data_IF_441583029147
#
_entry.id   IF_441583029147
#
_cell.length_a   1.000
_cell.length_b   1.000
_cell.length_c   1.000
_cell.angle_alpha   90.00
_cell.angle_beta   90.00
_cell.angle_gamma   90.00
#
_symmetry.space_group_name_H-M   'P 1'
#
loop_
_entity.id
_entity.type
_entity.pdbx_description
1 polymer ?
#
# COMPACT_ATOMS: atom_id res chain seq x y z
N UNK A 1 -18.56 24.40 -41.82
CA UNK A 1 -20.07 23.63 -42.36
C UNK A 1 -20.94 23.77 -42.41
N UNK A 2 -21.38 24.88 -41.20
CA UNK A 2 -22.13 25.44 -41.61
C UNK A 2 -22.30 26.67 -42.41
N UNK A 3 -23.51 27.51 -42.90
CA UNK A 3 -23.32 28.90 -43.50
C UNK A 3 -24.55 30.08 -43.17
N UNK A 4 -25.70 29.01 -43.04
CA UNK A 4 -27.21 29.72 -42.41
C UNK A 4 -27.54 29.49 -40.66
N UNK A 5 -27.57 30.13 -40.39
CA UNK A 5 -28.55 29.62 -38.99
C UNK A 5 -29.97 30.07 -38.78
N UNK A 6 -31.03 29.20 -37.96
CA UNK A 6 -32.07 29.75 -37.90
C UNK A 6 -32.34 30.74 -36.62
N UNK A 7 -32.80 31.84 -36.90
CA UNK A 7 -33.12 32.98 -36.01
C UNK A 7 -34.51 32.44 -34.85
N UNK A 8 -34.45 33.75 -34.04
CA UNK A 8 -35.62 33.79 -33.02
C UNK A 8 -36.57 33.37 -33.46
N UNK A 9 -37.38 33.68 -35.02
CA UNK A 9 -38.68 33.97 -35.39
C UNK A 9 -38.55 32.53 -36.30
N UNK A 10 -37.43 31.74 -36.13
CA UNK A 10 -37.60 30.07 -37.21
C UNK A 10 -37.55 30.40 -38.55
N UNK A 11 -37.10 31.46 -38.83
CA UNK A 11 -36.57 31.88 -40.34
C UNK A 11 -34.64 31.62 -41.06
N UNK A 12 -34.31 31.38 -41.77
CA UNK A 12 -32.99 30.87 -42.06
C UNK A 12 -32.48 32.25 -42.49
N UNK A 13 -31.40 32.50 -41.79
CA UNK A 13 -30.09 33.84 -42.67
C UNK A 13 -29.00 33.22 -42.07
N UNK A 14 -28.09 34.00 -43.17
CA UNK A 14 -26.86 33.97 -43.14
C UNK A 14 -25.89 33.85 -42.04
N UNK A 15 -25.17 33.50 -41.78
CA UNK A 15 -24.46 33.57 -40.47
C UNK A 15 -23.56 34.67 -40.37
N UNK A 16 -23.34 35.22 -39.67
CA UNK A 16 -22.47 36.90 -40.10
C UNK A 16 -21.03 36.70 -39.79
N UNK A 17 -20.20 37.37 -39.06
CA UNK A 17 -18.94 36.75 -39.00
C UNK A 17 -19.13 37.44 -37.41
N UNK A 18 -19.73 38.10 -36.72
CA UNK A 18 -19.96 38.04 -35.32
C UNK A 18 -20.92 37.20 -34.94
N UNK A 19 -21.83 36.83 -35.53
CA UNK A 19 -22.36 35.50 -35.00
C UNK A 19 -21.86 34.36 -34.80
N UNK A 20 -20.49 33.90 -35.57
CA UNK A 20 -19.70 33.28 -35.50
C UNK A 20 -18.48 33.19 -34.46
N UNK A 21 -18.24 34.41 -34.31
CA UNK A 21 -17.30 34.96 -33.01
C UNK A 21 -18.29 34.05 -31.56
N UNK A 22 -19.21 34.99 -31.51
CA UNK A 22 -20.26 34.49 -30.78
C UNK A 22 -20.00 33.08 -30.35
N UNK A 23 -21.09 32.48 -31.19
CA UNK A 23 -21.27 30.95 -31.21
C UNK A 23 -19.82 30.12 -30.50
N UNK A 24 -18.34 30.39 -31.14
CA UNK A 24 -17.17 29.47 -30.98
C UNK A 24 -16.88 30.42 -29.22
N UNK A 25 -17.09 31.71 -28.96
CA UNK A 25 -16.99 31.74 -27.42
C UNK A 25 -18.29 31.00 -26.85
N UNK A 26 -19.34 30.86 -27.06
CA UNK A 26 -20.18 29.53 -26.08
C UNK A 26 -19.96 28.25 -26.53
N UNK A 27 -19.23 28.03 -27.21
CA UNK A 27 -18.63 26.61 -27.09
C UNK A 27 -17.49 26.30 -26.56
N UNK A 28 -16.46 27.25 -26.61
CA UNK A 28 -15.38 27.72 -25.54
C UNK A 28 -15.66 27.69 -23.99
N UNK A 29 -16.80 28.50 -23.73
CA UNK A 29 -17.11 28.46 -22.55
C UNK A 29 -17.51 27.01 -22.12
N UNK A 30 -18.51 26.35 -22.86
CA UNK A 30 -19.46 25.02 -22.29
C UNK A 30 -18.18 24.16 -22.22
N UNK A 31 -16.94 24.04 -23.31
CA UNK A 31 -15.69 23.07 -23.00
C UNK A 31 -14.82 23.44 -21.48
N UNK A 32 -14.87 25.22 -21.21
CA UNK A 32 -14.92 25.31 -20.21
C UNK A 32 -15.62 24.75 -19.11
N UNK A 33 -16.41 24.47 -19.06
CA UNK A 33 -17.25 24.26 -17.93
C UNK A 33 -17.67 22.77 -17.98
N UNK A 34 -16.47 22.09 -18.56
CA UNK A 34 -16.58 20.72 -19.24
C UNK A 34 -17.67 20.11 -20.09
N UNK A 35 -18.57 20.66 -20.48
CA UNK A 35 -19.44 20.04 -21.19
C UNK A 35 -18.91 19.96 -22.48
N UNK A 36 -19.75 18.47 -22.93
CA UNK A 36 -19.72 17.90 -24.52
C UNK A 36 -20.36 18.97 -25.65
N UNK A 37 -19.94 19.72 -26.37
CA UNK A 37 -20.56 20.02 -27.27
C UNK A 37 -21.19 19.76 -28.53
N UNK A 38 -22.74 19.23 -28.69
CA UNK A 38 -22.80 18.92 -30.05
C UNK A 38 -22.76 19.91 -30.80
N UNK A 39 -23.29 19.95 -32.03
CA UNK A 39 -23.73 20.49 -32.88
C UNK A 39 -24.68 19.97 -33.81
N UNK A 40 -26.31 20.89 -33.83
CA UNK A 40 -27.57 20.87 -34.73
C UNK A 40 -27.37 21.01 -35.83
N UNK A 41 -27.50 20.56 -37.08
CA UNK A 41 -27.20 21.28 -38.17
C UNK A 41 -28.25 20.12 -38.72
N UNK A 42 -28.50 20.71 -40.19
CA UNK A 42 -29.50 20.45 -41.36
C UNK A 42 -29.45 20.66 -42.38
N UNK A 43 -29.56 20.61 -43.26
CA UNK A 43 -29.42 20.62 -45.08
C UNK A 43 -30.53 20.00 -45.71
N UNK A 44 -31.36 20.93 -46.11
CA UNK A 44 -32.47 20.94 -47.19
C UNK A 44 -32.02 20.15 -48.19
N UNK A 45 -32.40 19.04 -48.74
CA UNK A 45 -32.01 18.63 -50.39
C UNK A 45 -32.73 18.48 -51.04
N UNK A 46 -33.07 19.21 -52.51
CA UNK A 46 -34.43 19.17 -53.79
C UNK A 46 -34.06 17.80 -54.26
N UNK A 47 -33.09 16.89 -54.30
CA UNK A 47 -32.91 15.90 -54.71
C UNK A 47 -32.86 14.47 -54.32
N UNK A 48 -33.21 13.05 -53.60
CA UNK A 48 -32.52 11.99 -53.02
C UNK A 48 -31.16 11.71 -53.24
N UNK A 49 -30.61 11.53 -52.10
CA UNK A 49 -29.15 11.25 -52.58
C UNK A 49 -28.26 9.90 -52.90
N UNK A 50 -28.57 9.93 -54.39
CA UNK A 50 -28.37 8.35 -54.94
C UNK A 50 -27.34 7.77 -54.26
N UNK A 51 -26.45 7.90 -54.14
CA UNK A 51 -24.75 7.56 -53.63
C UNK A 51 -24.83 7.37 -52.01
N UNK A 52 -25.62 7.82 -50.98
CA UNK A 52 -25.25 7.71 -49.99
C UNK A 52 -24.08 8.83 -49.56
N UNK A 53 -23.84 9.84 -50.25
CA UNK A 53 -22.54 10.36 -49.38
C UNK A 53 -23.45 11.51 -49.08
N UNK A 54 -22.22 12.33 -48.09
CA UNK A 54 -23.42 12.92 -47.04
C UNK A 54 -22.55 14.30 -47.42
N UNK A 55 -23.19 15.10 -47.55
CA UNK A 55 -22.52 16.35 -48.19
C UNK A 55 -21.83 17.38 -47.24
N UNK A 56 -20.32 17.45 -47.28
CA UNK A 56 -19.68 18.48 -46.09
C UNK A 56 -19.63 19.94 -45.98
N UNK A 57 -20.55 20.24 -46.73
CA UNK A 57 -21.03 22.05 -46.69
C UNK A 57 -22.35 22.52 -47.51
N UNK A 58 -22.63 23.91 -46.46
CA UNK A 58 -24.06 24.12 -46.47
C UNK A 58 -25.19 23.72 -45.75
N UNK A 59 -24.58 23.91 -44.43
CA UNK A 59 -25.69 23.22 -43.47
C UNK A 59 -26.18 24.36 -42.85
N UNK A 60 -27.43 24.42 -42.30
CA UNK A 60 -28.10 25.11 -41.64
C UNK A 60 -28.23 24.80 -40.18
N UNK A 61 -27.51 26.22 -39.18
CA UNK A 61 -27.22 25.60 -37.41
C UNK A 61 -28.41 25.90 -37.05
N UNK A 62 -28.86 24.92 -36.43
CA UNK A 62 -30.26 25.37 -35.30
C UNK A 62 -29.84 25.37 -33.95
N UNK A 63 -28.78 24.47 -33.22
CA UNK A 63 -28.64 24.60 -32.05
C UNK A 63 -27.06 24.24 -31.27
N UNK A 64 -26.58 24.91 -30.48
CA UNK A 64 -25.43 24.20 -29.93
C UNK A 64 -25.89 23.63 -28.26
N UNK A 65 -25.65 22.27 -28.07
CA UNK A 65 -26.23 21.47 -27.00
C UNK A 65 -24.95 21.16 -26.81
N UNK A 66 -24.87 21.23 -25.03
CA UNK A 66 -24.01 20.97 -24.03
C UNK A 66 -24.21 20.11 -23.07
N UNK A 67 -23.73 19.06 -23.17
CA UNK A 67 -23.57 17.82 -22.50
C UNK A 67 -22.47 17.54 -21.55
N UNK A 68 -23.18 17.11 -20.02
CA UNK A 68 -22.31 17.43 -18.88
C UNK A 68 -22.03 15.89 -18.72
N UNK A 69 -20.93 15.34 -18.63
CA UNK A 69 -20.62 13.87 -17.93
C UNK A 69 -20.26 14.31 -16.54
N UNK A 70 -21.09 14.07 -15.43
CA UNK A 70 -20.66 14.66 -14.19
C UNK A 70 -19.67 13.86 -13.48
N UNK A 71 -18.93 13.91 -12.80
CA UNK A 71 -18.15 13.53 -11.28
C UNK A 71 -18.35 12.48 -11.31
N UNK A 72 -18.32 11.67 -10.86
CA UNK A 72 -18.70 10.44 -9.66
C UNK A 72 -18.46 10.92 -8.26
N UNK A 73 -19.83 10.99 -7.51
CA UNK A 73 -19.58 11.39 -6.17
C UNK A 73 -18.29 10.33 -5.57
N UNK A 74 -17.73 11.40 -4.61
CA UNK A 74 -16.35 10.84 -3.75
C UNK A 74 -15.64 10.96 -4.74
N UNK A 75 -15.11 11.09 -5.58
CA UNK A 75 -13.98 11.18 -6.86
C UNK A 75 -13.28 12.09 -5.90
N UNK A 76 -13.61 12.96 -5.83
CA UNK A 76 -12.31 14.37 -5.53
C UNK A 76 -12.08 13.81 -3.78
N UNK A 77 -13.18 13.42 -2.87
CA UNK A 77 -12.38 12.99 -1.76
C UNK A 77 -11.47 11.74 -1.94
N UNK A 78 -11.32 11.02 -2.72
CA UNK A 78 -10.57 9.84 -3.14
C UNK A 78 -9.25 10.46 -3.55
N UNK A 79 -9.45 11.53 -4.56
CA UNK A 79 -8.04 12.41 -5.02
C UNK A 79 -6.97 12.99 -3.99
N UNK A 80 -8.01 13.52 -3.32
CA UNK A 80 -7.42 14.47 -2.39
C UNK A 80 -6.59 13.32 -1.18
N UNK A 81 -7.40 12.00 -0.58
CA UNK A 81 -7.13 11.26 0.26
C UNK A 81 -5.60 10.59 -0.52
N UNK A 82 -5.43 10.16 -2.07
CA UNK A 82 -4.20 9.96 -2.61
C UNK A 82 -3.09 10.92 -2.51
N UNK A 83 -3.25 11.54 -2.79
CA UNK A 83 -2.67 13.21 -2.85
C UNK A 83 -2.01 13.50 -1.89
N UNK A 84 -2.36 13.48 0.02
CA UNK A 84 -2.36 13.52 0.75
C UNK A 84 -1.54 12.29 1.23
N UNK A 85 -2.06 11.20 0.75
CA UNK A 85 -0.98 10.03 1.29
C UNK A 85 0.65 9.67 -0.11
N UNK A 86 0.63 11.07 -0.45
CA UNK A 86 1.56 10.94 -1.50
C UNK A 86 1.72 10.27 -2.90
N UNK A 87 0.31 10.22 -3.09
CA UNK A 87 0.07 9.44 -4.45
C UNK A 87 -0.43 10.44 -5.31
N UNK A 88 0.57 10.63 -6.42
CA UNK A 88 0.47 11.32 -8.07
C UNK A 88 -0.66 11.11 -8.09
N UNK A 89 -2.00 11.28 -8.67
CA UNK A 89 -3.00 11.06 -9.70
C UNK A 89 -3.06 11.89 -11.33
N UNK A 90 -3.00 10.84 -11.98
CA UNK A 90 -3.20 11.44 -13.28
C UNK A 90 -4.04 10.91 -13.97
N UNK A 91 -4.48 12.27 -14.95
CA UNK A 91 -5.49 12.07 -15.85
C UNK A 91 -5.19 11.37 -17.66
N UNK A 92 -5.34 10.41 -17.76
CA UNK A 92 -5.34 10.03 -19.34
C UNK A 92 -6.36 9.34 -20.16
N UNK A 93 -6.95 10.40 -20.93
CA UNK A 93 -8.19 10.41 -21.53
C UNK A 93 -8.18 11.04 -23.16
N UNK A 94 -8.79 10.26 -23.95
CA UNK A 94 -9.10 10.65 -25.35
C UNK A 94 -9.89 11.83 -25.78
N UNK A 95 -10.27 12.08 -24.35
CA UNK A 95 -11.14 13.43 -24.40
C UNK A 95 -10.34 14.79 -25.28
N UNK A 96 -11.06 15.81 -25.24
CA UNK A 96 -10.62 17.30 -25.66
C UNK A 96 -9.37 17.98 -24.59
N UNK A 97 -8.33 18.22 -24.92
CA UNK A 97 -7.60 18.91 -23.80
C UNK A 97 -8.27 20.02 -22.54
N UNK A 98 -9.38 20.64 -23.31
CA UNK A 98 -10.25 22.06 -22.42
C UNK A 98 -10.81 21.19 -21.58
N UNK A 99 -12.09 19.90 -22.11
CA UNK A 99 -12.58 19.21 -21.24
C UNK A 99 -11.79 18.31 -20.01
N UNK A 100 -10.81 17.88 -20.80
CA UNK A 100 -10.00 17.48 -19.42
C UNK A 100 -9.43 17.91 -18.48
N UNK A 101 -9.17 19.14 -19.09
CA UNK A 101 -8.44 20.29 -17.99
C UNK A 101 -9.45 20.73 -16.76
N UNK A 102 -10.50 20.99 -17.49
CA UNK A 102 -11.63 21.07 -16.66
C UNK A 102 -12.44 20.52 -15.42
N UNK A 103 -12.30 18.79 -16.04
CA UNK A 103 -12.44 17.64 -15.47
C UNK A 103 -11.29 17.27 -14.27
N UNK A 104 -10.12 17.55 -14.93
CA UNK A 104 -9.35 17.51 -13.88
C UNK A 104 -9.03 18.72 -12.59
N UNK A 105 -9.20 19.73 -12.90
CA UNK A 105 -9.41 20.72 -12.02
C UNK A 105 -10.46 20.75 -11.28
N UNK A 106 -11.72 19.95 -11.53
CA UNK A 106 -12.87 19.78 -10.54
C UNK A 106 -12.85 18.48 -9.38
N UNK A 107 -12.35 17.72 -10.02
CA UNK A 107 -11.70 16.73 -9.07
C UNK A 107 -10.62 17.12 -8.20
N UNK A 108 -9.37 18.06 -8.37
CA UNK A 108 -8.56 18.36 -7.67
C UNK A 108 -7.29 17.60 -8.27
N UNK A 109 -7.35 17.08 -9.42
CA UNK A 109 -5.95 16.17 -10.19
C UNK A 109 -5.11 17.59 -10.88
N UNK A 110 -5.41 18.56 -11.40
CA UNK A 110 -4.91 19.52 -12.20
C UNK A 110 -4.59 20.68 -11.25
N UNK A 111 -3.47 21.17 -10.42
CA UNK A 111 -2.76 22.18 -9.94
C UNK A 111 -2.30 23.07 -10.31
N UNK A 112 -2.29 23.97 -9.80
CA UNK A 112 -1.45 25.52 -10.56
C UNK A 112 0.00 25.13 -11.26
N UNK A 113 0.36 24.28 -10.26
CA UNK A 113 2.30 24.15 -10.90
C UNK A 113 2.45 22.77 -11.83
N UNK A 114 0.92 21.99 -12.05
CA UNK A 114 0.78 20.91 -12.97
C UNK A 114 0.24 21.32 -14.54
N UNK A 115 1.29 20.63 -15.40
CA UNK A 115 0.76 20.25 -16.86
C UNK A 115 -0.45 19.42 -17.55
N UNK A 116 -1.08 20.19 -18.35
CA UNK A 116 -1.44 19.32 -19.26
C UNK A 116 -1.14 19.19 -20.55
N UNK A 117 -1.29 18.32 -21.07
CA UNK A 117 -0.76 18.21 -22.40
C UNK A 117 -1.46 17.58 -23.52
N UNK A 118 -1.37 17.37 -24.70
CA UNK A 118 -2.02 16.72 -25.84
C UNK A 118 -1.41 15.36 -25.80
N UNK A 119 -2.03 14.25 -26.26
CA UNK A 119 -1.26 12.66 -26.61
C UNK A 119 0.07 13.07 -28.06
N UNK A 120 -0.41 14.03 -29.19
CA UNK A 120 0.41 14.05 -30.32
C UNK A 120 1.86 14.85 -29.63
N UNK A 121 1.24 16.13 -29.19
CA UNK A 121 2.46 16.46 -28.32
C UNK A 121 3.81 15.84 -27.51
N UNK A 122 3.30 14.66 -26.75
CA UNK A 122 4.02 13.71 -26.15
C UNK A 122 4.50 12.75 -27.32
N UNK A 123 3.86 12.38 -28.24
CA UNK A 123 4.72 11.19 -29.13
C UNK A 123 6.08 11.59 -29.56
N UNK A 124 6.01 12.90 -29.98
CA UNK A 124 6.82 13.65 -30.71
C UNK A 124 8.20 14.42 -29.69
N UNK A 125 8.35 14.42 -28.32
CA UNK A 125 9.18 14.69 -27.59
C UNK A 125 10.05 13.21 -27.50
N UNK A 126 11.34 13.48 -27.22
CA UNK A 126 12.64 13.19 -27.10
C UNK A 126 12.60 12.53 -25.51
N UNK A 127 13.62 11.85 -25.44
CA UNK A 127 13.77 11.30 -24.51
C UNK A 127 14.35 12.24 -23.12
N UNK A 128 15.07 12.62 -23.44
CA UNK A 128 16.07 14.50 -22.74
C UNK A 128 14.19 14.66 -21.98
N UNK A 129 13.69 15.20 -23.13
CA UNK A 129 12.20 16.24 -22.96
C UNK A 129 11.44 15.61 -21.83
N UNK A 130 11.15 14.42 -22.15
CA UNK A 130 10.42 13.56 -21.45
C UNK A 130 11.09 13.76 -19.50
N UNK A 131 11.85 13.44 -19.48
CA UNK A 131 12.36 13.05 -18.02
C UNK A 131 12.28 14.34 -17.59
N UNK A 132 12.20 15.52 -18.20
CA UNK A 132 11.90 16.85 -17.51
C UNK A 132 10.28 17.07 -17.14
N UNK A 133 9.39 16.62 -18.56
CA UNK A 133 7.61 16.76 -18.23
C UNK A 133 6.94 15.99 -17.36
N UNK A 134 7.80 14.52 -17.80
CA UNK A 134 6.47 13.33 -17.14
C UNK A 134 6.20 13.52 -15.73
N UNK A 135 7.26 14.41 -14.63
CA UNK A 135 7.00 14.22 -13.48
C UNK A 135 6.05 15.59 -13.51
N UNK A 136 5.87 16.69 -14.14
CA UNK A 136 4.68 17.53 -13.84
C UNK A 136 3.77 17.49 -14.85
N UNK A 137 3.36 15.77 -15.51
CA UNK A 137 2.30 15.81 -16.43
C UNK A 137 1.41 15.52 -15.31
N UNK A 138 0.08 16.18 -15.43
CA UNK A 138 -0.88 15.51 -14.59
C UNK A 138 -2.45 15.13 -15.23
N UNK A 139 -2.60 16.01 -16.52
CA UNK A 139 -3.44 15.71 -17.74
C UNK A 139 -2.75 15.24 -19.02
N UNK A 140 -2.90 13.99 -20.21
CA UNK A 140 -2.92 13.87 -21.05
C UNK A 140 -3.92 13.54 -21.73
N UNK A 141 -4.12 14.99 -22.61
CA UNK A 141 -5.55 14.76 -23.22
C UNK A 141 -5.52 14.26 -24.49
N UNK A 142 -6.28 13.69 -25.44
CA UNK A 142 -6.64 13.12 -27.00
C UNK A 142 -5.30 12.08 -26.97
N UNK A 143 -5.26 11.09 -26.26
CA UNK A 143 -4.41 10.21 -25.63
C UNK A 143 -4.81 9.22 -26.91
N UNK A 144 -3.85 8.72 -27.23
CA UNK A 144 -4.11 6.74 -28.10
C UNK A 144 -3.70 5.93 -26.85
N UNK A 145 -4.34 4.61 -27.05
CA UNK A 145 -3.69 3.38 -26.67
C UNK A 145 -2.16 3.47 -26.36
N UNK A 146 -1.38 3.70 -27.49
CA UNK A 146 -0.06 3.53 -27.40
C UNK A 146 1.01 4.74 -26.61
N UNK A 147 -0.34 6.00 -26.57
CA UNK A 147 0.48 7.12 -25.92
C UNK A 147 0.58 6.23 -24.08
N UNK A 148 -1.04 6.32 -23.80
CA UNK A 148 -1.23 5.60 -22.07
C UNK A 148 -0.28 4.86 -21.85
N UNK A 149 0.43 3.55 -22.65
CA UNK A 149 1.29 2.36 -22.54
C UNK A 149 3.29 3.36 -22.62
N UNK A 150 3.22 4.15 -23.35
CA UNK A 150 4.35 5.05 -23.37
C UNK A 150 4.81 5.51 -21.66
N UNK A 151 3.22 5.89 -21.60
CA UNK A 151 3.67 6.96 -20.16
C UNK A 151 4.12 6.24 -19.17
N UNK A 152 3.42 5.04 -18.85
CA UNK A 152 3.64 3.85 -18.20
C UNK A 152 5.07 3.42 -17.90
N UNK A 153 5.35 2.94 -19.11
CA UNK A 153 6.86 2.56 -19.49
C UNK A 153 8.04 3.68 -18.95
N UNK A 154 7.76 4.61 -19.40
CA UNK A 154 8.68 5.63 -18.74
C UNK A 154 8.53 5.95 -17.27
N UNK A 155 7.59 6.33 -16.85
CA UNK A 155 7.20 5.98 -15.20
C UNK A 155 7.94 4.91 -14.75
N UNK A 156 8.18 4.02 -14.96
CA UNK A 156 8.12 2.73 -14.12
C UNK A 156 9.78 3.04 -14.62
N UNK A 157 9.79 2.76 -16.22
CA UNK A 157 12.10 2.71 -16.60
C UNK A 157 13.00 3.82 -15.92
N UNK A 158 12.25 4.86 -16.19
CA UNK A 158 13.29 6.22 -16.29
C UNK A 158 12.86 6.45 -14.52
N UNK A 159 11.73 6.61 -13.91
CA UNK A 159 11.51 7.29 -12.35
C UNK A 159 11.22 6.92 -11.48
N UNK A 160 11.88 4.66 -11.96
CA UNK A 160 11.25 3.90 -11.00
C UNK A 160 10.26 4.13 -10.09
N UNK A 161 9.11 4.87 -10.59
CA UNK A 161 8.12 4.93 -10.29
C UNK A 161 6.99 3.31 -9.84
N UNK A 162 6.36 3.38 -8.99
CA UNK A 162 5.23 1.64 -8.79
C UNK A 162 3.81 2.49 -9.55
N UNK A 163 3.53 2.07 -10.63
CA UNK A 163 2.79 2.77 -11.91
C UNK A 163 1.32 1.50 -11.55
N UNK A 164 0.24 2.49 -11.04
CA UNK A 164 -0.72 2.01 -11.00
C UNK A 164 -1.78 2.26 -11.86
N UNK A 165 -2.68 1.55 -12.77
CA UNK A 165 -3.16 2.28 -14.33
C UNK A 165 -4.91 1.52 -14.24
N UNK A 166 -5.91 2.15 -14.24
CA UNK A 166 -7.22 1.87 -14.13
C UNK A 166 -7.92 2.10 -15.80
N UNK A 167 -8.59 1.04 -16.31
CA UNK A 167 -9.07 1.59 -17.50
C UNK A 167 -10.02 0.22 -17.55
N UNK A 168 -11.11 0.59 -18.65
CA UNK A 168 -12.30 -0.18 -19.11
C UNK A 168 -12.61 -0.69 -20.59
N UNK A 169 -11.56 -0.27 -21.23
CA UNK A 169 -11.87 -0.20 -22.90
C UNK A 169 -10.74 -1.45 -23.34
N UNK A 170 -10.78 -1.89 -24.61
CA UNK A 170 -9.87 -2.92 -25.35
C UNK A 170 -8.60 -1.78 -25.57
N UNK A 171 -8.94 -0.81 -25.38
CA UNK A 171 -7.62 0.47 -26.09
C UNK A 171 -6.83 0.73 -24.45
N UNK A 172 -7.32 0.10 -23.04
CA UNK A 172 -6.27 0.18 -21.97
C UNK A 172 -5.88 -1.04 -21.43
N UNK A 173 -6.14 -2.37 -22.22
CA UNK A 173 -5.13 -3.57 -22.58
C UNK A 173 -3.88 -3.82 -22.28
N UNK A 174 -3.33 -2.99 -22.94
CA UNK A 174 -1.95 -2.70 -23.32
C UNK A 174 -1.18 -1.83 -22.15
N UNK A 175 -1.83 -0.84 -21.92
CA UNK A 175 -1.13 -0.54 -20.56
C UNK A 175 -1.56 -0.69 -19.10
N UNK A 176 -3.20 -1.02 -18.86
CA UNK A 176 -3.14 -2.50 -17.90
C UNK A 176 -2.02 -3.58 -17.78
N UNK A 177 -1.72 -4.21 -18.99
CA UNK A 177 -0.78 -4.81 -18.32
C UNK A 177 0.74 -4.77 -17.99
N UNK A 178 1.14 -3.32 -18.73
CA UNK A 178 1.86 -2.92 -18.98
C UNK A 178 2.52 -2.39 -17.29
N UNK A 179 1.01 -2.20 -16.53
CA UNK A 179 1.27 -1.30 -15.42
C UNK A 179 1.71 -2.51 -14.09
N UNK A 180 2.69 -1.84 -13.24
CA UNK A 180 2.57 -2.45 -11.94
C UNK A 180 1.38 -3.30 -10.92
N UNK A 181 0.61 -2.53 -11.36
CA UNK A 181 -0.99 -3.32 -11.00
C UNK A 181 -2.02 -2.36 -11.76
N UNK A 182 -2.40 -3.76 -12.77
CA UNK A 182 -3.46 -3.23 -13.22
C UNK A 182 -4.69 -3.44 -12.69
N UNK A 183 -5.83 -1.99 -13.17
CA UNK A 183 -7.31 -2.16 -12.50
C UNK A 183 -8.70 -1.95 -13.67
N UNK A 184 -8.95 -2.93 -13.23
CA UNK A 184 -10.00 -2.94 -14.26
C UNK A 184 -11.51 -2.58 -13.68
N UNK A 185 -12.28 -1.97 -14.69
CA UNK A 185 -13.85 -1.80 -13.94
C UNK A 185 -14.62 -3.15 -14.05
N UNK A 186 -15.34 -3.59 -13.44
CA UNK A 186 -16.07 -4.47 -13.52
C UNK A 186 -17.76 -4.46 -14.54
N UNK A 187 -18.24 -3.08 -14.07
CA UNK A 187 -19.52 -3.12 -14.79
C UNK A 187 -18.89 -2.61 -16.33
N UNK A 188 -18.59 -1.63 -16.32
CA UNK A 188 -18.55 -0.53 -17.21
C UNK A 188 -16.77 -1.51 -18.30
N UNK A 189 -16.48 -2.28 -17.46
CA UNK A 189 -15.21 -2.84 -18.26
C UNK A 189 -15.42 -3.98 -19.16
N UNK A 190 -14.81 -3.66 -20.54
CA UNK A 190 -14.56 -5.11 -21.47
C UNK A 190 -13.95 -6.22 -20.87
N UNK A 191 -14.15 -7.24 -21.29
CA UNK A 191 -13.38 -8.64 -20.82
C UNK A 191 -12.18 -8.50 -20.99
N UNK A 192 -11.52 -8.16 -22.01
CA UNK A 192 -10.47 -7.83 -22.64
C UNK A 192 -9.56 -6.96 -21.49
N UNK A 193 -10.08 -5.90 -21.07
CA UNK A 193 -9.38 -5.05 -20.23
C UNK A 193 -9.14 -5.59 -18.57
N UNK A 194 -10.00 -6.72 -18.19
CA UNK A 194 -10.65 -7.66 -17.05
C UNK A 194 -9.33 -8.31 -17.26
N UNK A 195 -9.25 -9.22 -18.36
CA UNK A 195 -8.29 -10.16 -18.51
C UNK A 195 -6.88 -9.55 -18.66
N UNK A 196 -6.63 -8.16 -18.90
CA UNK A 196 -5.32 -7.77 -18.49
C UNK A 196 -5.22 -7.24 -17.17
N UNK A 197 -6.05 -7.25 -16.49
CA UNK A 197 -5.85 -6.66 -15.24
C UNK A 197 -5.22 -7.50 -14.04
N UNK A 198 -4.95 -7.02 -12.89
CA UNK A 198 -4.27 -7.70 -11.63
C UNK A 198 -5.61 -7.70 -10.63
N UNK A 199 -6.12 -6.58 -10.85
CA UNK A 199 -7.44 -6.57 -9.65
C UNK A 199 -9.17 -5.62 -10.24
N UNK A 200 -10.07 -6.41 -10.36
CA UNK A 200 -11.15 -6.04 -10.89
C UNK A 200 -11.99 -5.07 -9.98
N UNK A 201 -12.21 -3.67 -10.00
CA UNK A 201 -13.36 -3.18 -9.30
C UNK A 201 -14.94 -3.55 -9.43
N UNK A 202 -15.43 -3.90 -8.53
CA UNK A 202 -16.82 -4.57 -8.35
C UNK A 202 -17.76 -3.23 -8.75
N UNK A 203 -17.34 -2.31 -8.17
CA UNK A 203 -18.41 -1.30 -8.41
C UNK A 203 -18.33 -0.06 -9.25
N UNK A 204 -17.25 -0.32 -9.88
CA UNK A 204 -16.96 1.21 -10.75
C UNK A 204 -16.46 2.30 -10.06
N UNK A 205 -16.34 2.03 -8.58
CA UNK A 205 -16.05 3.14 -7.81
C UNK A 205 -14.46 3.51 -7.34
N UNK A 206 -14.19 5.05 -8.15
CA UNK A 206 -12.54 5.51 -7.38
C UNK A 206 -12.26 5.41 -6.25
N UNK A 207 -13.31 5.56 -5.05
CA UNK A 207 -13.16 5.16 -3.85
C UNK A 207 -12.55 3.85 -3.47
N UNK A 208 -12.56 2.99 -4.13
CA UNK A 208 -12.26 1.62 -4.09
C UNK A 208 -10.77 1.58 -4.39
N UNK A 209 -10.24 2.28 -5.01
CA UNK A 209 -8.76 2.09 -5.56
C UNK A 209 -7.84 2.65 -4.17
N UNK A 210 -8.69 3.72 -3.59
CA UNK A 210 -7.90 4.19 -1.91
C UNK A 210 -8.17 2.61 -0.97
N UNK A 211 -9.08 1.73 -0.84
CA UNK A 211 -9.48 0.63 -0.34
C UNK A 211 -8.30 -0.28 -0.83
N UNK A 212 -7.63 -0.27 -2.04
CA UNK A 212 -6.77 -0.83 -2.30
C UNK A 212 -5.62 -0.37 -1.83
N UNK A 213 -5.25 0.49 -1.34
CA UNK A 213 -4.00 1.28 -1.53
C UNK A 213 -3.90 1.01 -0.28
N UNK A 214 -4.86 1.10 0.45
CA UNK A 214 -5.22 0.92 2.59
C UNK A 214 -4.61 -0.61 2.94
N UNK A 215 -5.82 -1.30 2.29
CA UNK A 215 -5.54 -2.86 1.96
C UNK A 215 -3.67 -3.23 1.57
N UNK A 216 -3.65 -2.94 0.56
CA UNK A 216 -1.85 -2.95 0.38
C UNK A 216 -0.57 -2.76 1.60
N UNK A 217 -1.01 -1.19 1.68
CA UNK A 217 -0.06 -0.69 2.59
C UNK A 217 -0.26 -1.44 4.33
N UNK A 218 -1.35 -1.85 4.35
CA UNK A 218 -1.15 -2.84 5.90
C UNK A 218 -0.66 -4.18 5.89
N UNK A 219 -1.31 -5.08 4.50
CA UNK A 219 -0.50 -6.27 4.41
C UNK A 219 1.30 -6.18 4.45
N UNK A 220 1.55 -5.03 3.97
CA UNK A 220 2.93 -4.60 3.49
C UNK A 220 3.88 -4.60 4.98
N UNK A 221 2.91 -3.90 5.89
CA UNK A 221 3.61 -3.60 7.50
C UNK A 221 3.09 -4.80 8.13
N UNK A 222 2.33 -5.53 7.87
CA UNK A 222 2.14 -6.90 8.85
C UNK A 222 3.01 -7.62 8.72
N UNK A 223 3.36 -8.03 7.60
CA UNK A 223 4.57 -8.81 6.89
C UNK A 223 5.65 -8.68 7.54
N UNK A 224 6.28 -7.08 7.40
CA UNK A 224 7.16 -6.46 8.42
C UNK A 224 7.18 -6.80 9.94
N UNK A 225 6.30 -6.76 10.41
CA UNK A 225 5.69 -6.91 11.87
C UNK A 225 6.01 -8.57 12.09
N UNK A 226 5.70 -9.43 11.13
CA UNK A 226 6.54 -11.27 11.84
C UNK A 226 7.25 -11.31 11.19
N UNK A 227 8.03 -10.86 10.13
CA UNK A 227 9.28 -10.40 9.89
C UNK A 227 10.64 -10.26 10.79
N UNK A 228 10.00 -9.49 11.79
CA UNK A 228 10.41 -8.63 12.51
C UNK A 228 10.70 -9.62 13.61
N UNK A 229 9.43 -10.29 14.06
CA UNK A 229 9.24 -11.21 15.10
C UNK A 229 10.06 -12.72 14.38
N UNK A 230 9.77 -13.11 13.65
CA UNK A 230 10.29 -14.63 13.25
C UNK A 230 11.86 -14.61 13.37
N UNK A 231 12.52 -13.51 12.98
CA UNK A 231 14.12 -13.34 12.75
C UNK A 231 14.54 -12.99 14.37
N UNK A 232 14.07 -12.62 14.97
CA UNK A 232 14.32 -12.18 16.55
C UNK A 232 14.66 -13.88 16.87
N UNK A 233 13.34 -14.70 17.12
CA UNK A 233 13.66 -15.68 17.42
C UNK A 233 14.63 -17.03 17.12
N UNK A 234 14.49 -16.89 15.35
CA UNK A 234 15.69 -17.66 14.58
C UNK A 234 17.47 -17.63 14.94
N UNK A 235 17.44 -15.94 15.49
CA UNK A 235 18.57 -15.96 15.93
C UNK A 235 18.41 -16.39 17.30
N UNK A 236 17.74 -15.81 18.35
CA UNK A 236 18.08 -16.16 19.54
C UNK A 236 18.45 -17.99 19.51
N UNK A 237 17.36 -18.27 19.01
CA UNK A 237 17.42 -20.20 18.84
C UNK A 237 18.50 -20.67 18.65
N UNK A 238 19.28 -20.20 17.61
CA UNK A 238 20.37 -20.34 16.79
C UNK A 238 21.69 -20.53 17.44
N UNK A 239 21.92 -18.84 18.05
CA UNK A 239 22.83 -18.21 18.74
C UNK A 239 22.94 -19.13 20.41
N UNK A 240 22.14 -19.51 20.34
CA UNK A 240 22.03 -19.87 22.00
C UNK A 240 22.24 -21.23 21.51
N UNK A 241 21.97 -22.11 21.19
CA UNK A 241 22.17 -23.70 20.32
C UNK A 241 23.48 -23.83 20.39
N UNK A 242 24.16 -22.98 19.50
CA UNK A 242 25.67 -23.21 18.57
C UNK A 242 26.46 -22.85 19.65
N UNK A 243 26.09 -21.55 20.58
CA UNK A 243 26.98 -21.01 21.80
C UNK A 243 27.36 -22.02 22.89
N UNK A 244 25.76 -23.07 23.27
CA UNK A 244 25.70 -23.81 24.12
C UNK A 244 27.21 -25.16 24.11
N UNK A 245 26.77 -25.03 22.62
CA UNK A 245 26.77 -26.81 22.00
C UNK A 245 28.66 -26.44 22.12
N UNK A 246 28.99 -25.31 21.39
CA UNK A 246 30.67 -25.36 21.93
C UNK A 246 31.27 -24.99 22.97
N UNK A 247 30.42 -24.54 24.19
CA UNK A 247 31.30 -24.66 25.51
C UNK A 247 30.75 -25.82 26.34
N UNK A 248 29.52 -26.29 26.23
CA UNK A 248 29.20 -27.01 27.22
C UNK A 248 28.84 -28.87 26.26
N UNK A 249 29.33 -29.17 25.22
CA UNK A 249 29.00 -29.91 24.24
C UNK A 249 27.81 -30.35 24.24
N UNK A 250 26.65 -29.58 24.39
CA UNK A 250 25.67 -29.96 24.62
C UNK A 250 24.20 -28.79 24.26
N UNK A 251 23.42 -28.80 23.49
CA UNK A 251 22.06 -27.77 22.96
C UNK A 251 21.43 -27.71 24.17
N UNK A 252 20.83 -26.63 24.94
CA UNK A 252 19.99 -26.67 25.66
C UNK A 252 18.22 -26.82 25.64
N UNK A 253 18.29 -26.65 24.13
CA UNK A 253 16.80 -27.02 23.22
C UNK A 253 17.06 -28.01 22.59
N UNK A 254 16.15 -29.10 22.68
CA UNK A 254 16.50 -30.02 22.10
C UNK A 254 15.82 -30.26 20.26
N UNK A 255 16.13 -30.99 19.25
CA UNK A 255 15.15 -30.43 18.03
C UNK A 255 14.08 -30.68 17.67
N UNK A 256 13.05 -31.66 18.97
CA UNK A 256 11.61 -31.48 19.01
C UNK A 256 11.43 -29.65 19.50
N UNK A 257 11.92 -29.77 20.59
CA UNK A 257 11.36 -28.40 21.18
C UNK A 257 12.01 -27.15 20.16
N UNK A 258 12.47 -26.98 19.33
CA UNK A 258 12.79 -26.72 18.39
C UNK A 258 11.82 -26.16 17.27
N UNK A 259 11.96 -28.06 16.67
CA UNK A 259 10.51 -27.85 15.98
C UNK A 259 8.84 -27.27 16.47
N UNK A 260 9.17 -27.60 17.53
CA UNK A 260 7.48 -27.35 18.66
C UNK A 260 7.38 -25.76 18.38
N UNK A 261 8.50 -25.20 18.62
CA UNK A 261 9.18 -23.47 18.78
C UNK A 261 8.69 -22.64 17.44
N UNK A 262 9.35 -23.25 16.41
CA UNK A 262 8.97 -23.05 14.83
C UNK A 262 7.50 -23.40 14.46
N UNK A 263 6.92 -24.24 14.44
CA UNK A 263 5.81 -24.33 14.11
C UNK A 263 4.49 -23.83 14.53
N UNK A 264 4.94 -23.51 16.03
CA UNK A 264 3.55 -22.80 16.62
C UNK A 264 3.79 -20.92 16.20
N UNK A 265 5.00 -20.86 16.18
CA UNK A 265 5.21 -19.48 16.24
C UNK A 265 5.27 -18.91 14.57
N UNK A 266 5.66 -19.79 13.80
CA UNK A 266 5.63 -19.30 12.32
C UNK A 266 4.40 -19.71 11.53
N UNK A 267 3.66 -20.77 12.22
CA UNK A 267 2.38 -20.68 12.01
C UNK A 267 1.48 -19.88 12.44
N UNK A 268 0.89 -19.91 13.62
CA UNK A 268 0.29 -18.99 14.96
C UNK A 268 0.69 -17.37 14.43
N UNK A 269 2.21 -17.44 15.18
CA UNK A 269 2.35 -15.93 15.00
C UNK A 269 2.23 -15.50 13.68
N UNK A 270 2.44 -16.19 12.12
CA UNK A 270 2.01 -15.09 10.91
C UNK A 270 0.85 -15.19 11.44
N UNK A 271 -0.35 -16.21 12.05
CA UNK A 271 -1.87 -15.94 11.71
C UNK A 271 -2.27 -14.86 12.43
N UNK A 272 -1.82 -14.65 13.82
CA UNK A 272 -1.64 -13.62 14.62
C UNK A 272 -1.05 -11.88 14.04
N UNK A 273 -0.17 -11.63 13.51
CA UNK A 273 0.57 -10.79 13.72
C UNK A 273 0.34 -10.34 11.69
N UNK A 274 -0.05 -11.12 10.74
CA UNK A 274 -0.44 -11.47 9.44
C UNK A 274 -1.79 -10.86 9.37
N UNK A 275 -2.86 -11.27 10.34
CA UNK A 275 -4.55 -10.46 9.57
C UNK A 275 -4.63 -9.41 10.46
N UNK A 276 -4.29 -8.61 10.58
CA UNK A 276 -3.72 -7.29 11.26
C UNK A 276 -4.74 -6.01 10.80
N UNK A 277 -6.61 -5.55 10.82
CA UNK A 277 -7.13 -5.09 9.85
C UNK A 277 -6.27 -3.46 9.73
N UNK A 278 -6.66 -3.24 7.96
CA UNK A 278 -5.87 -1.20 8.38
C UNK A 278 -6.59 -0.60 9.16
N UNK A 279 -5.78 0.26 9.94
CA UNK A 279 -5.54 1.16 10.21
C UNK A 279 -6.31 2.78 9.63
N UNK A 280 -6.55 3.99 9.73
CA UNK A 280 -6.76 4.93 9.33
C UNK A 280 -5.57 5.76 9.07
N UNK A 281 -4.90 5.33 10.16
CA UNK A 281 -3.46 6.15 10.03
C UNK A 281 -2.88 5.73 8.75
N UNK A 282 -2.78 4.39 8.14
CA UNK A 282 -1.84 4.18 7.03
C UNK A 282 -1.60 5.39 5.98
N UNK A 283 -2.89 5.88 5.64
CA UNK A 283 -3.26 6.96 4.50
C UNK A 283 -2.58 8.08 4.73
N UNK A 284 -2.18 8.59 6.11
CA UNK A 284 -1.57 9.75 6.24
C UNK A 284 0.58 9.57 5.93
N UNK A 285 0.91 7.84 5.66
CA UNK A 285 2.75 7.82 5.50
C UNK A 285 2.81 7.76 3.89
N UNK A 286 3.69 8.06 3.66
CA UNK A 286 4.55 8.43 2.06
C UNK A 286 4.62 6.76 1.39
N UNK A 287 4.68 6.98 0.17
CA UNK A 287 4.50 5.36 -0.38
C UNK A 287 5.79 4.82 -0.10
N UNK A 288 6.48 3.60 0.39
CA UNK A 288 7.99 3.09 0.17
C UNK A 288 8.19 2.89 -1.33
N UNK A 289 9.21 2.91 -1.48
CA UNK A 289 10.47 3.35 -2.65
C UNK A 289 10.32 1.90 -3.15
N UNK A 290 10.80 1.54 -4.52
CA UNK A 290 11.20 0.38 -4.81
C UNK A 290 12.80 0.12 -4.03
N UNK A 291 13.86 0.70 -4.38
CA UNK A 291 14.65 0.77 -3.75
C UNK A 291 14.65 0.31 -2.10
N UNK A 292 13.91 0.62 -1.23
CA UNK A 292 13.92 0.65 0.14
C UNK A 292 14.06 -0.42 0.74
N UNK A 293 15.06 -0.38 2.06
CA UNK A 293 15.24 -1.97 2.59
C UNK A 293 14.00 -2.40 3.06
N UNK A 294 13.20 -3.72 2.86
CA UNK A 294 12.17 -4.60 3.71
C UNK A 294 12.32 -4.40 5.27
N UNK A 295 13.64 -4.86 5.77
CA UNK A 295 14.32 -4.88 6.74
C UNK A 295 15.02 -3.41 7.14
N UNK A 296 14.03 -2.55 7.54
CA UNK A 296 14.49 -1.43 8.20
C UNK A 296 15.26 -1.35 9.39
N UNK A 297 16.15 -0.11 9.24
CA UNK A 297 17.04 0.12 10.24
C UNK A 297 16.56 0.06 12.01
N UNK A 298 15.12 0.31 11.75
CA UNK A 298 14.22 0.50 13.20
C UNK A 298 14.22 -0.98 13.59
N UNK A 299 13.35 -2.30 12.36
CA UNK A 299 13.24 -3.45 12.59
C UNK A 299 14.89 -3.85 13.75
N UNK A 300 15.32 -3.62 12.90
CA UNK A 300 17.22 -3.92 13.06
C UNK A 300 17.37 -3.65 14.99
N UNK A 301 17.18 -2.45 14.84
CA UNK A 301 17.49 -1.98 16.20
C UNK A 301 16.40 -3.08 17.39
N UNK A 302 14.95 -3.26 16.85
CA UNK A 302 14.16 -4.18 17.45
C UNK A 302 14.68 -5.51 17.71
N UNK A 303 15.12 -5.89 17.02
CA UNK A 303 15.52 -7.30 16.64
C UNK A 303 17.22 -7.56 17.25
N UNK A 304 17.86 -6.96 17.45
CA UNK A 304 18.87 -6.86 17.92
C UNK A 304 19.09 -7.01 19.44
N UNK A 305 18.57 -5.75 20.01
CA UNK A 305 18.24 -5.23 21.19
C UNK A 305 17.33 -6.56 22.08
N UNK A 306 16.20 -7.15 21.56
CA UNK A 306 15.59 -8.56 22.09
C UNK A 306 16.73 -9.25 21.66
N UNK A 307 17.34 -9.97 21.22
CA UNK A 307 17.91 -10.68 20.76
C UNK A 307 19.14 -10.62 21.68
N UNK A 308 19.64 -10.08 21.94
CA UNK A 308 20.48 -10.02 23.01
C UNK A 308 20.26 -9.43 24.87
N UNK A 309 18.77 -9.10 24.94
CA UNK A 309 18.52 -9.41 25.88
C UNK A 309 18.16 -11.03 26.46
N UNK A 310 17.18 -11.68 25.59
CA UNK A 310 17.07 -13.00 25.62
C UNK A 310 18.27 -13.84 25.14
N UNK A 311 19.24 -13.62 24.79
CA UNK A 311 20.47 -14.38 24.64
C UNK A 311 21.28 -14.41 26.00
N UNK A 312 21.36 -13.11 26.31
CA UNK A 312 21.96 -12.40 27.99
C UNK A 312 21.32 -13.36 29.25
N UNK A 313 20.05 -13.35 29.24
CA UNK A 313 19.55 -13.96 30.48
C UNK A 313 19.42 -15.71 29.86
N UNK A 314 19.23 -16.17 28.36
CA UNK A 314 19.03 -18.16 28.71
C UNK A 314 20.51 -17.70 28.91
N UNK A 315 21.67 -17.32 28.39
CA UNK A 315 23.00 -17.98 28.71
C UNK A 315 23.07 -17.85 30.61
N UNK A 316 22.79 -16.97 30.72
CA UNK A 316 23.05 -17.04 32.40
C UNK A 316 22.34 -17.99 33.29
N UNK A 317 21.06 -18.21 33.02
CA UNK A 317 20.06 -19.34 33.08
C UNK A 317 21.05 -20.89 32.73
N UNK A 318 21.70 -20.65 31.55
CA UNK A 318 22.72 -22.46 30.77
C UNK A 318 23.91 -22.38 31.75
N UNK A 319 24.29 -21.37 31.82
CA UNK A 319 25.61 -21.53 32.55
C UNK A 319 25.62 -21.39 34.01
N UNK A 320 24.77 -20.54 34.92
CA UNK A 320 24.70 -20.57 36.14
C UNK A 320 23.75 -20.65 36.59
N UNK A 321 22.50 -21.28 36.00
CA UNK A 321 21.22 -21.53 36.44
C UNK A 321 21.15 -22.47 37.66
N UNK A 322 21.51 -23.79 37.61
CA UNK A 322 21.62 -24.14 38.46
C UNK A 322 22.64 -23.96 39.91
N UNK A 323 23.56 -23.43 40.10
CA UNK A 323 23.40 -22.57 41.49
C UNK A 323 22.60 -21.04 41.61
N UNK A 324 21.86 -20.92 40.58
CA UNK A 324 20.91 -19.56 40.92
C UNK A 324 19.52 -20.15 41.72
N UNK A 325 19.14 -21.17 40.93
CA UNK A 325 18.18 -22.18 41.19
C UNK A 325 18.13 -22.81 42.28
N UNK A 326 19.31 -22.78 43.28
CA UNK A 326 19.81 -23.52 44.06
C UNK A 326 19.14 -25.58 43.58
N UNK A 327 19.45 -25.77 42.77
CA UNK A 327 19.11 -26.96 42.58
C UNK A 327 20.70 -28.18 42.51
N UNK A 328 20.19 -29.00 43.58
CA UNK A 328 21.30 -29.73 44.12
C UNK A 328 20.52 -31.29 43.88
N UNK A 329 21.27 -31.96 43.06
CA UNK A 329 20.49 -33.72 42.29
C UNK A 329 21.17 -33.81 40.73
N UNK A 330 20.73 -35.19 40.96
CA UNK A 330 21.20 -35.79 39.48
C UNK A 330 20.12 -35.26 38.45
N UNK A 331 18.95 -34.89 38.42
CA UNK A 331 17.90 -34.45 37.94
C UNK A 331 18.16 -32.77 37.51
N UNK A 332 19.11 -32.06 38.03
CA UNK A 332 19.52 -30.83 38.06
C UNK A 332 19.49 -29.95 36.51
N UNK A 333 20.05 -30.82 35.60
CA UNK A 333 20.16 -30.82 34.22
C UNK A 333 19.11 -30.29 33.32
N UNK A 334 18.31 -31.36 33.80
CA UNK A 334 16.77 -31.13 32.57
C UNK A 334 15.43 -30.59 33.31
N UNK A 335 15.71 -30.49 34.62
CA UNK A 335 15.22 -29.27 34.83
C UNK A 335 15.52 -27.61 34.65
N UNK A 336 16.80 -27.43 34.80
CA UNK A 336 17.41 -26.30 33.94
C UNK A 336 17.16 -26.37 32.51
N UNK A 337 17.27 -26.99 31.92
CA UNK A 337 17.29 -27.12 30.22
C UNK A 337 15.20 -26.69 29.99
N UNK A 338 14.73 -27.70 30.87
CA UNK A 338 13.31 -27.39 31.31
C UNK A 338 12.86 -25.93 31.31
N UNK A 339 13.43 -25.19 32.32
CA UNK A 339 13.35 -24.05 32.80
C UNK A 339 13.87 -23.07 31.64
N UNK A 340 14.78 -23.32 30.81
CA UNK A 340 15.29 -22.63 29.41
C UNK A 340 14.70 -22.77 28.54
N UNK A 341 14.08 -24.00 28.38
CA UNK A 341 13.04 -24.25 27.27
C UNK A 341 11.61 -23.32 27.44
N UNK A 342 10.83 -23.24 28.61
CA UNK A 342 9.84 -22.82 29.21
C UNK A 342 9.92 -21.03 29.52
N UNK A 343 11.51 -20.89 29.94
CA UNK A 343 11.14 -18.85 29.54
C UNK A 343 11.97 -18.75 28.29
N UNK A 344 12.29 -19.45 27.43
CA UNK A 344 12.93 -18.95 25.94
C UNK A 344 10.61 -18.54 25.33
N UNK A 345 10.20 -19.91 24.98
CA UNK A 345 8.57 -19.55 24.84
C UNK A 345 8.06 -18.57 25.58
N UNK A 346 8.35 -18.16 26.86
CA UNK A 346 7.21 -16.90 27.37
C UNK A 346 8.45 -15.74 26.83
N UNK A 347 9.46 -15.95 26.34
CA UNK A 347 9.95 -14.36 26.16
C UNK A 347 9.61 -14.19 24.53
N UNK A 348 8.97 -15.65 23.84
CA UNK A 348 8.71 -15.02 22.27
C UNK A 348 7.36 -14.47 22.40
N UNK A 349 6.60 -15.36 23.39
CA UNK A 349 4.96 -14.80 23.74
C UNK A 349 4.89 -13.45 23.71
N UNK A 350 5.64 -12.71 24.62
CA UNK A 350 5.67 -11.60 25.31
C UNK A 350 6.20 -10.54 23.78
N UNK A 351 7.55 -11.24 22.94
CA UNK A 351 8.42 -10.52 21.95
C UNK A 351 7.42 -10.49 21.30
N UNK A 352 5.86 -11.25 20.53
CA UNK A 352 5.31 -10.99 19.60
C UNK A 352 4.36 -10.25 19.92
N UNK A 353 3.77 -9.74 21.38
CA UNK A 353 3.00 -8.71 21.65
C UNK A 353 3.87 -7.57 21.44
N UNK A 354 5.16 -7.09 21.62
CA UNK A 354 6.32 -6.12 21.09
C UNK A 354 6.44 -6.03 19.60
N UNK A 355 6.15 -6.97 18.98
CA UNK A 355 6.30 -7.15 17.67
C UNK A 355 5.55 -6.47 16.94
N UNK A 356 3.72 -5.91 17.40
CA UNK A 356 2.89 -5.91 16.97
C UNK A 356 2.75 -4.41 16.12
N UNK A 357 3.46 -3.77 17.29
CA UNK A 357 4.00 -2.12 16.56
C UNK A 357 5.49 -1.80 16.78
N UNK A 358 6.24 -2.04 15.19
CA UNK A 358 7.57 -1.11 15.02
C UNK A 358 7.86 -0.20 15.79
N UNK A 359 7.45 1.18 15.84
CA UNK A 359 7.34 2.48 16.14
C UNK A 359 7.02 2.96 17.48
N UNK A 360 5.44 2.48 17.59
CA UNK A 360 4.95 3.35 18.63
C UNK A 360 5.24 2.32 20.21
N UNK A 361 5.39 3.18 21.13
CA UNK A 361 5.48 2.87 22.77
C UNK A 361 4.08 2.17 23.21
N UNK A 362 2.67 2.58 22.53
CA UNK A 362 1.51 2.03 22.84
C UNK A 362 0.94 0.92 22.53
N UNK A 363 2.03 -0.50 22.95
CA UNK A 363 1.95 -1.77 22.87
C UNK A 363 0.53 -2.04 23.14
N UNK A 364 -0.28 -2.08 24.28
CA UNK A 364 -1.41 -2.64 24.47
C UNK A 364 -2.48 -2.16 23.89
N UNK A 365 -2.46 -1.29 23.48
CA UNK A 365 -3.47 -0.30 23.04
C UNK A 365 -4.10 -1.21 21.85
N UNK A 366 -5.20 -1.67 21.51
CA UNK A 366 -6.46 -2.12 20.59
C UNK A 366 -6.06 -4.05 20.32
N UNK A 367 -4.85 -4.51 21.39
CA UNK A 367 -4.68 -5.57 21.51
C UNK A 367 -5.89 -6.62 22.04
N UNK A 368 -6.85 -6.19 23.03
CA UNK A 368 -8.48 -6.66 22.95
C UNK A 368 -9.33 -6.52 21.39
N UNK A 369 -9.13 -5.54 20.50
CA UNK A 369 -9.54 -5.56 19.22
C UNK A 369 -9.40 -6.71 18.48
N UNK A 370 -8.29 -7.33 18.65
CA UNK A 370 -8.21 -8.33 17.51
C UNK A 370 -8.41 -10.25 18.35
N UNK A 371 -9.23 -10.52 18.42
CA UNK A 371 -9.84 -11.56 18.90
C UNK A 371 -8.71 -12.89 18.77
N UNK A 372 -8.65 -12.92 16.97
CA UNK A 372 -7.05 -13.78 16.62
C UNK A 372 -6.21 -13.59 17.26
N UNK A 373 -5.52 -12.77 17.30
CA UNK A 373 -4.21 -12.34 18.45
C UNK A 373 -4.81 -13.02 19.40
N UNK A 374 -5.33 -12.21 20.34
CA UNK A 374 -6.01 -13.28 21.81
C UNK A 374 -5.82 -14.50 21.86
N UNK A 375 -6.48 -15.29 20.72
CA UNK A 375 -7.19 -17.10 20.82
C UNK A 375 -5.97 -17.80 20.38
N UNK A 376 -5.07 -16.93 19.62
CA UNK A 376 -3.52 -17.21 19.29
C UNK A 376 -2.79 -17.57 20.83
N UNK A 377 -2.90 -16.23 20.85
CA UNK A 377 -1.97 -16.46 22.37
C UNK A 377 -2.34 -17.42 23.58
N UNK A 378 -3.81 -17.21 23.90
CA UNK A 378 -4.39 -17.98 24.28
C UNK A 378 -3.98 -19.63 24.14
N UNK A 379 -4.12 -20.17 23.27
CA UNK A 379 -3.76 -21.38 22.34
C UNK A 379 -2.29 -21.84 22.92
N UNK A 380 -1.17 -20.77 22.86
CA UNK A 380 0.20 -20.76 22.57
C UNK A 380 0.34 -21.39 24.05
N UNK A 381 -0.09 -20.37 25.28
CA UNK A 381 -0.06 -20.64 26.42
C UNK A 381 -0.79 -21.89 26.62
N UNK A 382 -1.55 -22.62 26.90
CA UNK A 382 -2.48 -23.67 26.76
C UNK A 382 -1.74 -24.60 26.60
N UNK A 383 -1.28 -24.99 25.30
CA UNK A 383 -0.23 -26.20 24.19
C UNK A 383 1.05 -26.08 25.22
N UNK A 384 2.07 -24.75 25.18
CA UNK A 384 2.94 -24.89 26.27
C UNK A 384 2.59 -25.64 27.90
N UNK A 385 2.19 -25.06 28.67
CA UNK A 385 1.51 -25.88 30.19
C UNK A 385 1.30 -27.72 29.14
N UNK A 386 0.38 -27.86 28.27
CA UNK A 386 0.55 -29.14 28.10
C UNK A 386 1.78 -29.71 28.06
N UNK A 387 2.60 -29.24 26.84
CA UNK A 387 3.96 -29.78 26.66
C UNK A 387 4.71 -30.16 28.22
N UNK A 388 4.88 -29.32 28.60
CA UNK A 388 5.89 -29.37 29.85
C UNK A 388 5.66 -29.73 31.03
N UNK A 389 4.04 -30.00 31.54
CA UNK A 389 3.26 -31.13 32.34
C UNK A 389 3.11 -32.08 32.13
N UNK A 390 2.35 -32.92 30.63
CA UNK A 390 1.87 -33.89 30.14
C UNK A 390 2.66 -35.08 29.31
N UNK A 391 3.32 -34.05 28.23
CA UNK A 391 4.23 -34.38 27.46
C UNK A 391 5.58 -34.59 27.55
N UNK A 392 6.40 -34.94 28.55
CA UNK A 392 7.35 -35.05 29.58
C UNK A 392 8.25 -35.97 28.55
N UNK A 393 8.13 -37.10 28.09
CA UNK A 393 8.62 -38.05 27.80
C UNK A 393 9.10 -37.71 26.05
N UNK A 394 8.18 -37.43 25.55
CA UNK A 394 7.66 -36.55 24.04
C UNK A 394 9.01 -35.55 23.78
N UNK A 395 9.16 -34.60 24.93
CA UNK A 395 9.76 -33.17 24.72
C UNK A 395 10.79 -33.31 25.36
N UNK A 396 11.12 -34.51 25.99
CA UNK A 396 12.30 -34.41 27.13
C UNK A 396 12.30 -32.99 27.80
N UNK A 397 11.05 -32.68 28.64
CA UNK A 397 10.87 -32.07 29.48
C UNK A 397 10.43 -32.60 30.79
N UNK A 398 10.45 -32.15 31.89
CA UNK A 398 10.13 -32.19 33.40
C UNK A 398 9.03 -30.73 33.88
N UNK A 399 8.08 -31.55 34.86
CA UNK A 399 6.76 -30.48 35.18
C UNK A 399 7.45 -29.62 36.31
N UNK A 400 7.56 -28.73 35.93
CA UNK A 400 7.93 -27.51 36.58
C UNK A 400 7.22 -27.43 37.88
N UNK A 401 7.78 -26.40 38.93
CA UNK A 401 6.98 -26.24 39.89
C UNK A 401 6.65 -24.50 39.50
N UNK A 402 5.10 -24.68 40.48
CA UNK A 402 4.66 -23.21 39.98
C UNK A 402 5.66 -21.48 40.39
N UNK A 403 6.95 -22.31 40.81
CA UNK A 403 7.59 -20.82 41.42
C UNK A 403 8.57 -20.56 39.94
N UNK A 404 8.99 -21.58 39.55
CA UNK A 404 9.69 -21.91 38.22
C UNK A 404 9.20 -21.16 37.33
N UNK A 405 7.40 -21.82 37.07
CA UNK A 405 7.06 -21.37 36.30
C UNK A 405 6.75 -19.95 36.12
N UNK A 406 6.22 -19.24 37.40
CA UNK A 406 6.56 -17.76 37.65
C UNK A 406 7.71 -17.45 37.53
N UNK A 407 8.99 -17.49 37.53
CA UNK A 407 9.73 -17.40 37.39
C UNK A 407 9.80 -16.65 35.69
N UNK A 408 10.01 -17.77 34.70
CA UNK A 408 10.40 -17.64 33.02
C UNK A 408 9.05 -16.74 32.70
N UNK A 409 7.38 -16.44 33.52
CA UNK A 409 6.94 -15.40 33.28
C UNK A 409 7.76 -13.91 33.53
N UNK A 410 7.67 -14.32 34.78
CA UNK A 410 8.18 -12.62 34.66
C UNK A 410 9.60 -12.24 34.30
N UNK A 411 10.62 -13.22 33.87
CA UNK A 411 11.48 -13.13 32.72
C UNK A 411 10.80 -12.54 31.60
N UNK A 412 9.88 -13.09 30.81
CA UNK A 412 9.26 -12.86 29.40
C UNK A 412 8.85 -11.33 29.40
N UNK A 413 7.80 -11.39 30.55
CA UNK A 413 7.45 -9.92 30.88
C UNK A 413 8.47 -8.75 31.39
N UNK A 414 9.62 -8.98 31.59
CA UNK A 414 10.73 -8.00 31.18
C UNK A 414 11.17 -7.73 30.19
N UNK A 415 11.06 -8.54 28.77
CA UNK A 415 11.40 -8.36 27.62
C UNK A 415 10.16 -7.07 27.09
N UNK A 416 9.46 -6.57 27.92
CA UNK A 416 8.25 -5.56 27.07
C UNK A 416 8.88 -4.16 27.53
N UNK A 417 9.27 -3.64 29.07
CA UNK A 417 9.80 -2.64 29.42
C UNK A 417 10.97 -2.53 28.27
N UNK A 418 11.92 -3.23 28.47
CA UNK A 418 12.77 -3.47 27.13
C UNK A 418 12.79 -3.12 25.87
N UNK A 419 11.54 -3.45 25.58
CA UNK A 419 11.08 -3.16 23.55
C UNK A 419 10.96 -1.57 23.68
N UNK A 420 10.34 -0.78 24.98
CA UNK A 420 9.95 0.35 25.14
C UNK A 420 11.92 1.28 25.39
N UNK A 421 12.28 0.91 26.22
CA UNK A 421 13.77 1.60 26.13
C UNK A 421 14.14 1.13 24.71
N UNK A 422 14.42 0.61 24.18
CA UNK A 422 14.72 -0.20 22.62
C UNK A 422 14.05 1.21 21.65
N UNK A 423 12.84 1.18 21.44
CA UNK A 423 11.64 2.11 20.92
C UNK A 423 12.57 3.62 21.06
N UNK A 424 12.70 3.97 22.44
CA UNK A 424 13.06 5.72 23.06
C UNK A 424 14.59 5.89 22.00
N UNK A 425 15.50 4.85 21.34
CA UNK A 425 16.57 5.00 20.92
C UNK A 425 16.26 5.47 19.65
N UNK A 426 16.68 6.76 19.06
CA UNK A 426 16.48 7.37 17.95
C UNK A 426 17.21 6.54 17.29
N UNK A 427 16.43 6.60 15.97
CA UNK A 427 17.62 5.68 14.46
C UNK A 427 17.14 6.92 13.34
N UNK A 428 18.31 6.80 12.80
CA UNK A 428 18.46 7.59 11.60
C UNK A 428 17.66 6.86 10.81
N UNK A 429 16.56 8.29 10.41
CA UNK A 429 15.60 7.62 9.44
C UNK A 429 16.55 8.22 7.98
N UNK A 430 16.26 7.23 6.93
CA UNK A 430 16.16 7.60 5.97
C UNK A 430 15.32 8.49 5.27
N UNK A 431 15.57 9.53 5.10
CA UNK A 431 14.63 10.52 4.31
C UNK A 431 15.03 9.75 3.01
N UNK A 432 13.86 9.35 2.21
CA UNK A 432 14.00 8.52 1.03
C UNK A 432 13.67 10.29 0.11
N UNK A 433 14.99 10.71 -0.37
CA UNK A 433 15.46 11.72 -1.16
C UNK A 433 13.99 11.89 -1.95
N UNK A 434 13.04 12.04 -2.30
CA UNK A 434 12.21 12.77 -3.45
C UNK A 434 12.96 13.19 -4.75
N UNK A 435 13.07 12.98 -5.68
CA UNK A 435 13.51 12.85 -6.99
C UNK A 435 12.43 14.73 -7.46
N UNK A 436 11.96 15.51 -6.54
CA UNK A 436 10.83 16.75 -6.60
C UNK A 436 11.28 17.46 -6.01
N UNK A 437 12.81 17.70 -5.67
CA UNK A 437 13.85 18.61 -4.82
C UNK A 437 12.58 19.54 -3.51
N UNK A 438 11.99 18.71 -2.97
CA UNK A 438 11.46 18.84 -1.56
C UNK A 438 11.96 18.50 -0.53
N UNK A 439 12.31 18.76 0.49
CA UNK A 439 12.71 18.35 1.56
C UNK A 439 11.21 18.34 2.16
N UNK A 440 10.67 16.92 2.66
CA UNK A 440 9.50 16.91 3.89
C UNK A 440 10.01 17.99 5.46
N UNK A 441 8.95 18.80 5.56
CA UNK A 441 8.60 19.93 6.07
C UNK A 441 8.93 18.92 8.21
N UNK A 442 9.97 19.36 8.70
CA UNK A 442 10.09 19.00 9.94
C UNK A 442 8.50 18.84 10.95
N UNK A 443 7.82 17.89 11.04
CA UNK A 443 7.25 17.91 11.68
C UNK A 443 7.45 18.09 13.40
N UNK A 444 7.54 19.10 13.97
CA UNK A 444 7.24 19.30 14.73
C UNK A 444 5.96 20.15 15.19
N UNK A 445 5.09 20.48 16.28
CA UNK A 445 5.90 21.23 17.47
C UNK A 445 5.65 20.20 19.03
N UNK A 446 7.14 20.12 19.43
CA UNK A 446 6.86 20.00 20.77
C UNK A 446 6.78 21.99 21.64
N UNK A 447 5.83 22.07 21.42
CA UNK A 447 5.00 22.72 22.17
C UNK A 447 3.68 22.89 22.79
N UNK A 448 3.62 22.00 23.87
CA UNK A 448 3.36 22.43 24.95
C UNK A 448 3.66 21.55 26.52
#
# INVERSE_FOLDING_TARGET
MCDKILDDSGKVVPLSEEQILNISDIINSFASDALRTLCLAYKDLDDPVHDGSIPDFGYTLVAVVGIKDPVRPGVKDAVQTCLAAGITVRMVTGDNINTAKAIAKECGILTEDGVAIEGSEFRIMSPQQMREIIPKIQVMARSLPLDKHKLVTNLKNMFKEVVAVTGDGTNDAPALHEADIGLAMGIAGTEVAKENADVIIMDDNFRTIVNVAKWGRAVYINIQKFVQFQLTVNVVALVLNFVSACFTGSAPLTAVQLLWVNMIMDTLGALALATEPPNDGLMKRAPVGRGASFITKTMWRNIFGQSIYQLVILAVLQFDGKRLLRLRGPDATEIVNTVIFNTFVFCQVFNEINSRDIEKINIVRGMFSSWIFLGVMVITLVFQVIIVEFLGTFAGTVPLSWQMWLLSIVIGAVSMPIAVVLKCIPVERENPKHHDGYDALPSGPDLA
#
